data_IF_214089317589
#
_entry.id   IF_214089317589
#
_cell.length_a   1.000
_cell.length_b   1.000
_cell.length_c   1.000
_cell.angle_alpha   90.00
_cell.angle_beta   90.00
_cell.angle_gamma   90.00
#
_symmetry.space_group_name_H-M   'P 1'
#
loop_
_entity.id
_entity.type
_entity.pdbx_description
1 polymer ?
#
# COMPACT_ATOMS: atom_id res chain seq x y z
N UNK A 1 16.66 -4.77 27.94
CA UNK A 1 16.33 -3.41 27.15
C UNK A 1 15.96 -3.22 25.91
N UNK A 2 16.45 -4.08 24.70
CA UNK A 2 16.00 -3.54 23.40
C UNK A 2 14.71 -4.31 22.78
N UNK A 3 14.38 -5.52 23.72
CA UNK A 3 13.32 -5.75 23.25
C UNK A 3 11.97 -5.10 24.11
N UNK A 4 12.27 -4.59 25.24
CA UNK A 4 11.60 -3.70 26.09
C UNK A 4 10.85 -2.15 24.93
N UNK A 5 11.94 -1.83 24.47
CA UNK A 5 11.82 -0.46 23.69
C UNK A 5 11.25 -1.05 22.38
N UNK A 6 11.09 -2.56 22.16
CA UNK A 6 10.78 -2.74 20.52
C UNK A 6 9.32 -3.01 21.08
N UNK A 7 8.58 -3.35 21.87
CA UNK A 7 7.42 -4.02 22.69
C UNK A 7 6.70 -2.59 22.95
N UNK A 8 7.10 -1.50 23.42
CA UNK A 8 6.88 -0.23 24.11
C UNK A 8 6.49 0.17 22.58
N UNK A 9 8.05 0.43 21.65
CA UNK A 9 7.21 1.22 20.33
C UNK A 9 5.82 0.59 19.72
N UNK A 10 6.58 -0.99 19.22
CA UNK A 10 5.14 -1.68 18.55
C UNK A 10 3.88 -0.68 19.06
N UNK A 11 3.95 -0.55 20.47
CA UNK A 11 2.04 -1.07 20.68
C UNK A 11 1.87 1.04 21.33
N UNK A 12 2.48 1.61 20.47
CA UNK A 12 2.41 3.58 20.60
C UNK A 12 0.70 3.58 20.08
N UNK A 13 0.48 4.02 20.93
CA UNK A 13 -0.96 4.66 20.98
C UNK A 13 -1.22 5.45 19.38
N UNK A 14 -2.40 5.29 18.62
CA UNK A 14 -2.61 5.74 16.98
C UNK A 14 -3.37 6.80 17.32
N UNK A 15 -3.29 8.13 15.99
CA UNK A 15 -3.88 9.77 16.31
C UNK A 15 -5.18 9.92 17.02
N UNK A 16 -6.14 8.66 16.52
CA UNK A 16 -7.44 8.85 16.60
C UNK A 16 -7.53 7.75 18.27
N UNK A 17 -6.60 7.65 18.94
CA UNK A 17 -7.05 7.16 20.29
C UNK A 17 -6.52 8.24 21.44
N UNK A 18 -7.21 8.52 22.51
CA UNK A 18 -6.72 9.28 23.83
C UNK A 18 -5.61 8.88 24.59
N UNK A 19 -6.63 7.09 25.04
CA UNK A 19 -5.51 6.45 25.83
C UNK A 19 -5.50 5.30 25.34
N UNK A 20 -3.93 4.24 25.45
CA UNK A 20 -4.30 2.55 25.18
C UNK A 20 -3.86 2.19 26.72
N UNK A 21 -4.36 1.27 27.04
CA UNK A 21 -3.97 0.45 27.85
C UNK A 21 -3.62 -0.82 27.53
N UNK A 22 -2.55 -0.93 27.99
CA UNK A 22 -1.62 -2.30 27.33
C UNK A 22 -1.42 -3.12 29.16
N UNK A 23 -1.71 -4.32 28.67
CA UNK A 23 -0.63 -5.66 29.37
C UNK A 23 0.83 -5.10 29.30
N UNK A 24 1.16 -5.23 30.27
CA UNK A 24 2.99 -4.92 31.22
C UNK A 24 2.68 -6.32 32.22
N UNK A 25 4.48 -7.04 31.64
CA UNK A 25 5.12 -7.68 32.36
C UNK A 25 6.06 -7.04 32.94
N UNK A 26 5.86 -7.29 34.41
CA UNK A 26 7.24 -6.32 35.04
C UNK A 26 8.03 -7.21 36.15
N UNK A 27 9.15 -7.02 35.81
CA UNK A 27 10.25 -7.89 37.36
C UNK A 27 9.94 -7.60 38.58
N UNK A 28 9.90 -8.12 39.50
CA UNK A 28 9.01 -8.28 40.37
C UNK A 28 9.70 -6.77 41.45
N UNK A 29 11.27 -6.86 41.37
CA UNK A 29 12.36 -5.95 41.93
C UNK A 29 12.40 -4.31 40.94
N UNK A 30 11.07 -4.55 40.06
CA UNK A 30 10.90 -2.73 38.88
C UNK A 30 12.51 -2.57 37.97
N UNK A 31 12.87 -3.65 37.76
CA UNK A 31 14.11 -3.72 37.16
C UNK A 31 14.08 -3.60 35.50
N UNK A 32 12.96 -3.73 35.03
CA UNK A 32 12.49 -3.66 33.73
C UNK A 32 10.58 -4.05 33.57
N UNK A 33 10.50 -3.43 32.49
CA UNK A 33 8.71 -3.06 32.01
C UNK A 33 8.74 -4.18 30.61
N UNK A 34 8.04 -5.11 30.66
CA UNK A 34 7.69 -5.50 29.13
C UNK A 34 6.70 -5.02 28.72
N UNK A 35 6.06 -4.39 27.54
CA UNK A 35 4.87 -4.78 26.93
C UNK A 35 4.44 -5.54 26.26
N UNK A 36 3.61 -6.50 26.72
CA UNK A 36 3.16 -8.35 26.81
C UNK A 36 2.14 -8.35 25.81
N UNK A 37 1.62 -7.54 24.64
CA UNK A 37 0.89 -7.73 23.81
C UNK A 37 1.45 -7.13 22.46
N UNK A 38 0.53 -7.57 21.13
CA UNK A 38 0.33 -7.61 20.07
C UNK A 38 -0.61 -6.89 19.49
N UNK A 39 0.08 -5.65 19.01
CA UNK A 39 -0.84 -4.71 18.76
C UNK A 39 -1.93 -5.07 17.11
N UNK A 40 -2.62 -6.60 17.28
CA UNK A 40 -3.40 -6.51 15.84
C UNK A 40 -4.41 -5.63 15.57
N UNK A 41 -4.47 -5.55 14.13
CA UNK A 41 -5.09 -4.77 13.73
C UNK A 41 -6.13 -5.12 12.29
N UNK A 42 -7.31 -4.68 11.80
CA UNK A 42 -8.10 -5.08 10.82
C UNK A 42 -7.78 -4.48 10.14
N UNK A 43 -6.88 -5.11 8.87
CA UNK A 43 -6.33 -4.50 7.72
C UNK A 43 -7.66 -3.36 7.19
N UNK A 44 -8.71 -3.58 6.68
CA UNK A 44 -9.23 -2.88 5.72
C UNK A 44 -9.86 -1.55 7.21
N UNK A 45 -10.00 -1.82 8.20
CA UNK A 45 -10.37 -0.82 9.13
C UNK A 45 -9.21 -0.22 9.48
N UNK A 46 -8.28 -0.69 9.71
CA UNK A 46 -6.40 0.18 9.89
C UNK A 46 -6.22 1.11 8.85
N UNK A 47 -6.82 0.53 7.31
CA UNK A 47 -6.78 1.51 6.17
C UNK A 47 -7.47 2.50 6.36
N UNK A 48 -8.60 2.25 6.27
CA UNK A 48 -9.91 3.41 6.56
C UNK A 48 -9.35 4.69 7.97
N UNK A 49 -9.15 3.68 8.71
CA UNK A 49 -8.60 4.89 10.36
C UNK A 49 -7.61 5.24 9.54
N UNK A 50 -6.91 5.55 9.06
CA UNK A 50 -5.57 6.13 8.47
C UNK A 50 -5.62 6.95 7.16
N UNK A 51 -7.04 6.64 6.48
CA UNK A 51 -7.19 7.62 5.07
C UNK A 51 -8.18 8.75 5.78
N UNK A 52 -9.49 8.36 7.04
CA UNK A 52 -9.47 9.18 7.62
C UNK A 52 -8.79 10.42 8.27
N UNK A 53 -7.29 9.90 8.32
CA UNK A 53 -6.23 10.85 9.34
C UNK A 53 -5.49 11.51 8.13
N UNK A 54 -5.60 11.09 6.65
CA UNK A 54 -5.26 11.80 5.69
C UNK A 54 -5.78 13.01 5.29
N UNK A 55 -7.23 12.53 5.82
CA UNK A 55 -8.33 13.71 5.17
C UNK A 55 -8.30 15.07 6.53
N UNK A 56 -8.09 14.40 7.46
CA UNK A 56 -8.11 15.62 8.73
C UNK A 56 -6.65 16.02 8.84
N UNK A 57 -5.68 15.29 8.84
CA UNK A 57 -4.24 16.19 9.02
C UNK A 57 -4.36 16.56 7.79
N UNK A 58 -4.52 16.65 6.16
CA UNK A 58 -4.53 18.15 5.08
C UNK A 58 -5.49 19.10 5.27
N UNK A 59 -7.17 18.67 5.93
CA UNK A 59 -7.69 19.57 6.55
C UNK A 59 -7.07 20.81 7.22
N UNK A 60 -7.01 19.88 8.34
CA UNK A 60 -6.13 20.67 9.94
C UNK A 60 -4.88 21.87 9.23
N UNK A 61 -3.86 21.26 8.03
CA UNK A 61 -2.60 21.88 7.58
C UNK A 61 -3.12 22.89 6.28
N UNK A 62 -4.27 22.87 5.38
CA UNK A 62 -4.62 24.17 5.02
C UNK A 62 -5.49 25.21 5.62
N UNK A 63 -6.03 25.16 7.25
CA UNK A 63 -7.09 25.91 7.25
C UNK A 63 -6.27 26.92 9.02
N UNK A 64 -5.11 25.72 9.36
CA UNK A 64 -4.50 26.56 10.48
C UNK A 64 -3.62 27.46 9.64
N UNK A 65 -3.56 28.52 10.09
CA UNK A 65 -2.21 29.94 9.61
C UNK A 65 -1.49 29.68 10.14
N UNK A 66 -1.02 29.13 11.28
CA UNK A 66 0.36 28.86 11.95
C UNK A 66 0.46 27.22 12.50
N UNK A 67 1.17 26.48 12.00
CA UNK A 67 1.67 25.85 12.54
C UNK A 67 3.00 25.21 13.34
N UNK A 68 2.84 25.57 14.60
CA UNK A 68 4.12 25.12 15.48
C UNK A 68 4.61 23.64 15.42
N UNK A 69 5.70 23.67 15.38
CA UNK A 69 6.37 22.31 15.28
C UNK A 69 6.44 21.99 17.09
N UNK A 70 6.21 20.94 17.83
CA UNK A 70 7.46 21.20 18.48
C UNK A 70 9.13 21.07 18.35
N UNK A 71 9.50 21.10 19.87
CA UNK A 71 10.96 21.26 19.69
C UNK A 71 11.44 20.14 20.11
N UNK A 72 12.43 19.82 19.82
CA UNK A 72 13.49 18.50 20.31
C UNK A 72 14.57 18.80 20.67
N UNK A 73 14.75 17.88 21.93
CA UNK A 73 14.01 17.67 22.46
C UNK A 73 12.89 18.14 23.67
N UNK A 74 11.92 17.33 23.66
CA UNK A 74 11.11 18.06 24.58
C UNK A 74 11.40 18.27 25.75
N UNK A 75 12.00 17.75 26.46
CA UNK A 75 12.01 18.47 27.57
C UNK A 75 13.85 18.72 27.97
N UNK A 76 14.35 19.02 29.05
CA UNK A 76 15.29 19.62 29.28
C UNK A 76 16.49 18.45 29.75
N UNK A 77 17.78 18.40 29.36
CA UNK A 77 18.68 17.20 29.96
C UNK A 77 18.73 17.09 31.14
N UNK A 78 18.58 18.04 32.16
CA UNK A 78 18.81 17.71 33.57
C UNK A 78 17.66 18.00 34.61
N UNK A 79 16.56 17.62 33.34
CA UNK A 79 15.08 17.48 34.45
C UNK A 79 15.02 15.87 34.60
N UNK A 80 14.65 15.59 35.47
CA UNK A 80 14.04 14.15 36.22
C UNK A 80 12.82 14.00 34.85
N UNK A 81 13.08 12.45 34.76
CA UNK A 81 11.43 12.17 34.15
C UNK A 81 10.31 12.21 35.02
N UNK A 82 9.17 12.73 34.41
CA UNK A 82 7.80 13.16 35.22
C UNK A 82 7.44 11.71 35.83
N UNK A 83 7.29 12.10 37.14
CA UNK A 83 6.03 10.91 37.19
C UNK A 83 4.52 10.95 36.73
N UNK A 84 4.34 9.92 36.84
CA UNK A 84 2.94 9.76 35.83
C UNK A 84 1.79 9.48 36.87
N UNK A 85 1.60 9.29 38.01
CA UNK A 85 0.89 9.27 39.03
C UNK A 85 0.34 11.17 39.55
N UNK A 86 1.64 11.58 39.52
CA UNK A 86 1.39 12.93 39.74
C UNK A 86 1.33 13.74 39.12
N UNK A 87 1.69 13.80 37.75
CA UNK A 87 1.51 14.57 36.68
C UNK A 87 0.44 14.41 35.46
N UNK A 88 0.15 13.20 35.98
CA UNK A 88 -0.60 12.64 34.01
C UNK A 88 -1.73 12.13 34.75
N UNK A 89 -1.90 11.42 35.35
CA UNK A 89 -3.09 10.39 35.62
C UNK A 89 -4.34 11.26 36.06
N UNK A 90 -4.04 12.65 36.53
CA UNK A 90 -5.19 13.52 36.58
C UNK A 90 -5.94 14.28 35.56
N UNK A 91 -4.73 14.44 35.32
CA UNK A 91 -5.15 15.69 33.52
C UNK A 91 -5.93 14.80 32.34
N UNK A 92 -6.72 15.54 31.84
CA UNK A 92 -7.56 14.72 30.75
C UNK A 92 -6.49 14.75 29.57
N UNK A 93 -6.79 13.58 28.79
CA UNK A 93 -6.51 13.79 27.89
C UNK A 93 -6.77 14.80 26.44
N UNK A 94 -5.98 15.19 25.52
CA UNK A 94 -6.49 16.47 25.08
C UNK A 94 -7.84 15.30 23.69
N UNK A 95 -8.44 16.18 22.92
CA UNK A 95 -9.20 15.40 22.02
C UNK A 95 -8.50 14.91 20.67
N UNK A 96 -8.82 13.15 20.51
CA UNK A 96 -7.96 12.92 19.45
C UNK A 96 -8.47 13.09 18.03
N UNK A 97 -7.61 13.18 17.23
CA UNK A 97 -7.80 13.27 15.98
C UNK A 97 -9.10 12.15 14.80
N UNK A 98 -10.13 12.61 15.54
CA UNK A 98 -11.35 11.75 14.54
C UNK A 98 -12.34 12.72 14.01
N UNK A 99 -12.83 11.95 12.81
CA UNK A 99 -13.04 12.91 11.35
C UNK A 99 -14.91 12.23 11.37
N UNK A 100 -15.36 13.58 11.96
CA UNK A 100 -17.23 13.45 12.01
C UNK A 100 -17.35 12.10 11.08
N UNK A 101 -18.02 11.15 11.53
CA UNK A 101 -18.75 10.13 10.53
C UNK A 101 -20.23 10.30 10.41
N UNK A 102 -20.61 10.44 9.01
CA UNK A 102 -22.05 10.79 8.65
C UNK A 102 -22.73 9.83 9.42
N UNK A 103 -23.92 10.03 9.61
CA UNK A 103 -25.32 8.87 10.70
C UNK A 103 -26.10 8.44 9.73
N UNK A 104 -26.17 8.49 8.97
CA UNK A 104 -26.60 7.66 7.54
C UNK A 104 -26.26 6.82 6.97
N UNK A 105 -24.75 7.62 6.02
CA UNK A 105 -23.88 7.19 5.20
C UNK A 105 -22.30 6.04 5.86
N UNK A 106 -22.36 6.43 6.72
CA UNK A 106 -21.20 5.97 7.83
C UNK A 106 -22.09 4.77 8.97
N UNK A 107 -23.24 5.14 8.95
CA UNK A 107 -23.89 4.14 9.97
C UNK A 107 -23.05 2.49 10.40
N UNK A 108 -22.84 1.91 9.81
CA UNK A 108 -22.27 0.73 9.97
C UNK A 108 -21.29 0.49 10.29
N UNK A 109 -20.37 1.50 10.42
CA UNK A 109 -19.12 1.92 10.76
C UNK A 109 -18.97 2.62 12.55
N UNK A 110 -19.81 3.74 12.52
CA UNK A 110 -19.50 4.67 13.13
C UNK A 110 -19.38 4.60 14.39
N UNK A 111 -20.29 3.48 14.76
CA UNK A 111 -20.37 3.30 16.17
C UNK A 111 -18.52 2.64 17.03
N UNK A 112 -18.33 2.14 16.36
CA UNK A 112 -17.12 1.23 16.64
C UNK A 112 -15.37 1.50 15.93
N UNK A 113 -15.73 2.55 14.94
CA UNK A 113 -14.54 2.69 14.35
C UNK A 113 -13.70 3.23 14.85
N UNK A 114 -12.98 3.90 15.60
CA UNK A 114 -12.40 4.55 16.26
C UNK A 114 -11.84 4.06 17.73
N UNK A 115 -12.75 2.89 18.16
CA UNK A 115 -12.31 1.61 19.28
C UNK A 115 -10.57 1.38 18.91
N UNK A 116 -10.37 0.88 20.06
CA UNK A 116 -8.22 0.77 19.82
C UNK A 116 -8.60 -0.65 18.97
N UNK A 117 -9.70 -1.97 19.24
CA UNK A 117 -9.67 -3.02 18.97
C UNK A 117 -11.37 -3.36 19.21
N UNK A 118 -12.00 -3.04 17.61
CA UNK A 118 -12.91 -2.41 17.34
C UNK A 118 -13.87 -3.82 17.08
N UNK A 119 -14.96 -4.15 17.49
CA UNK A 119 -16.04 -5.31 17.08
C UNK A 119 -15.28 -6.96 17.76
N UNK A 120 -14.47 -6.33 19.36
CA UNK A 120 -13.52 -7.25 19.74
C UNK A 120 -14.99 -8.34 20.22
N UNK A 121 -15.94 -7.55 20.70
CA UNK A 121 -17.04 -8.26 21.59
C UNK A 121 -17.94 -9.01 20.94
N UNK A 122 -18.05 -8.88 19.35
CA UNK A 122 -19.25 -9.13 18.48
C UNK A 122 -18.81 -10.77 17.57
N UNK A 123 -19.68 -11.23 17.16
CA UNK A 123 -19.79 -12.05 16.16
C UNK A 123 -18.61 -12.08 15.00
N UNK A 124 -18.52 -10.57 14.21
CA UNK A 124 -16.87 -10.42 13.24
C UNK A 124 -15.99 -10.72 14.20
N UNK A 125 -15.66 -11.10 14.96
CA UNK A 125 -14.15 -11.36 15.77
C UNK A 125 -14.33 -12.66 16.52
N UNK A 126 -13.08 -13.14 15.70
CA UNK A 126 -12.91 -14.55 16.61
C UNK A 126 -12.91 -14.44 18.36
N UNK A 127 -13.39 -13.30 18.92
CA UNK A 127 -13.03 -13.16 20.61
C UNK A 127 -12.06 -12.84 21.12
N UNK A 128 -11.36 -12.77 22.02
CA UNK A 128 -10.51 -11.31 22.66
C UNK A 128 -8.95 -11.60 21.79
N UNK A 129 -8.68 -12.26 21.74
CA UNK A 129 -7.71 -12.81 20.88
C UNK A 129 -7.37 -12.26 19.30
N UNK A 130 -8.26 -11.46 18.62
CA UNK A 130 -8.26 -10.38 17.54
C UNK A 130 -7.59 -11.27 16.21
N UNK A 131 -7.75 -12.01 15.54
CA UNK A 131 -6.85 -12.66 15.32
C UNK A 131 -7.87 -12.92 13.98
N UNK A 132 -9.03 -13.33 13.50
CA UNK A 132 -9.91 -13.41 12.13
C UNK A 132 -11.13 -12.75 12.48
N UNK A 133 -11.19 -12.05 11.28
CA UNK A 133 -12.30 -11.19 11.59
C UNK A 133 -13.51 -11.67 9.99
N UNK A 134 -14.68 -11.47 10.06
CA UNK A 134 -15.55 -11.63 9.00
C UNK A 134 -16.66 -10.48 8.94
N UNK A 135 -16.66 -10.00 8.39
CA UNK A 135 -17.56 -8.55 7.90
C UNK A 135 -18.47 -8.71 6.95
N UNK A 136 -20.04 -7.73 6.95
CA UNK A 136 -20.86 -7.38 5.61
C UNK A 136 -20.47 -7.12 4.61
N UNK A 137 -20.74 -7.46 4.08
CA UNK A 137 -20.76 -6.11 2.47
C UNK A 137 -20.66 -4.76 3.23
N UNK A 138 -21.95 -4.52 3.00
CA UNK A 138 -22.32 -3.56 3.73
C UNK A 138 -20.82 -2.28 4.51
N UNK A 139 -20.51 -3.09 5.61
CA UNK A 139 -19.43 -2.37 6.36
C UNK A 139 -18.13 -2.28 5.64
N UNK A 140 -17.81 -3.32 4.53
CA UNK A 140 -16.85 -3.50 3.71
C UNK A 140 -16.77 -2.35 2.50
N UNK A 141 -17.91 -2.28 2.19
CA UNK A 141 -18.17 -0.67 1.01
C UNK A 141 -18.04 0.87 1.83
N UNK A 142 -18.54 0.70 2.89
CA UNK A 142 -17.81 1.87 4.27
C UNK A 142 -16.68 1.98 4.40
N UNK A 143 -16.16 0.90 4.82
CA UNK A 143 -14.12 1.24 4.94
C UNK A 143 -13.96 1.31 4.03
N UNK A 144 -14.18 0.78 2.56
CA UNK A 144 -13.51 0.94 1.63
C UNK A 144 -13.75 2.34 0.81
N UNK A 145 -15.24 3.07 0.78
CA UNK A 145 -15.56 4.44 0.46
C UNK A 145 -14.19 5.52 1.54
N UNK A 146 -14.30 4.85 2.41
CA UNK A 146 -13.26 5.64 3.93
C UNK A 146 -11.86 5.91 3.60
N UNK A 147 -11.15 4.47 3.00
CA UNK A 147 -9.96 4.57 2.67
C UNK A 147 -9.59 5.03 1.43
N UNK A 148 -10.32 5.32 0.43
CA UNK A 148 -10.33 5.99 -0.95
C UNK A 148 -9.02 7.04 -1.42
N UNK A 149 -8.52 7.40 -0.14
CA UNK A 149 -7.38 8.34 -0.21
C UNK A 149 -6.20 7.51 -0.36
N UNK A 150 -5.62 6.67 0.27
CA UNK A 150 -4.97 5.61 0.50
C UNK A 150 -4.73 4.98 -0.43
N UNK A 151 -6.21 4.18 -1.09
CA UNK A 151 -6.03 3.25 -2.04
C UNK A 151 -5.78 3.66 -3.51
N UNK A 152 -5.44 2.37 -3.96
CA UNK A 152 -5.11 2.38 -5.87
C UNK A 152 -6.15 3.07 -6.57
N UNK A 153 -6.74 3.20 -7.57
CA UNK A 153 -7.39 3.65 -8.52
C UNK A 153 -7.16 2.66 -9.92
N UNK A 154 -5.99 1.75 -10.09
CA UNK A 154 -5.62 0.51 -10.49
C UNK A 154 -6.82 -0.53 -10.40
N UNK A 155 -7.35 -0.94 -11.58
CA UNK A 155 -8.07 -1.80 -11.54
C UNK A 155 -7.85 -3.01 -12.39
N UNK A 156 -6.58 -2.93 -12.91
CA UNK A 156 -5.99 -4.45 -14.05
C UNK A 156 -4.81 -3.81 -13.46
N UNK A 157 -4.09 -5.37 -13.67
CA UNK A 157 -2.29 -5.54 -13.49
C UNK A 157 -1.46 -5.25 -14.73
N UNK A 158 -2.46 -5.29 -15.66
CA UNK A 158 -1.41 -4.33 -16.56
C UNK A 158 -0.70 -3.28 -16.94
N UNK A 159 -1.43 -2.11 -15.57
CA UNK A 159 -0.26 -0.96 -15.54
C UNK A 159 1.15 -1.29 -15.08
N UNK A 160 0.94 -2.29 -14.50
CA UNK A 160 2.69 -2.90 -13.86
C UNK A 160 3.47 -3.53 -14.96
N UNK A 161 3.57 -3.22 -16.03
CA UNK A 161 4.18 -3.98 -17.81
C UNK A 161 5.49 -3.84 -17.31
N UNK A 162 6.13 -4.38 -17.08
CA UNK A 162 7.94 -3.79 -16.95
C UNK A 162 8.00 -3.49 -15.66
N UNK A 163 7.19 -2.79 -14.74
CA UNK A 163 6.87 -2.27 -13.26
C UNK A 163 6.62 -3.21 -12.73
N UNK A 164 6.83 -4.73 -12.70
CA UNK A 164 6.50 -6.10 -11.58
C UNK A 164 7.88 -6.26 -11.21
N UNK A 165 7.85 -7.31 -10.04
CA UNK A 165 9.14 -7.78 -9.66
C UNK A 165 10.00 -8.47 -10.40
N UNK A 166 9.06 -9.60 -11.63
CA UNK A 166 10.33 -10.20 -12.38
C UNK A 166 10.81 -9.38 -13.36
N UNK A 167 10.35 -8.25 -14.05
CA UNK A 167 11.09 -7.19 -14.64
C UNK A 167 12.06 -6.34 -13.76
N UNK A 168 12.26 -6.25 -12.74
CA UNK A 168 13.24 -6.03 -11.93
C UNK A 168 14.20 -6.86 -11.93
N UNK A 169 13.60 -8.34 -11.61
CA UNK A 169 15.30 -9.08 -10.84
C UNK A 169 15.74 -9.24 -12.50
N UNK A 170 15.27 -9.12 -13.76
CA UNK A 170 15.67 -9.27 -14.81
C UNK A 170 16.27 -7.90 -15.39
N UNK A 171 16.07 -6.79 -15.04
CA UNK A 171 16.65 -5.60 -15.19
C UNK A 171 17.93 -5.36 -14.54
N UNK A 172 18.06 -6.05 -13.15
CA UNK A 172 18.95 -6.31 -11.76
C UNK A 172 20.55 -7.17 -12.80
N UNK A 173 19.56 -8.29 -13.46
CA UNK A 173 20.34 -9.21 -13.83
C UNK A 173 21.54 -9.27 -14.83
N UNK A 174 20.80 -8.35 -15.84
CA UNK A 174 21.05 -7.70 -17.48
C UNK A 174 22.02 -6.55 -16.82
N UNK A 175 22.21 -5.84 -16.25
CA UNK A 175 22.53 -4.47 -15.14
C UNK A 175 21.73 -3.71 -16.21
N UNK A 176 20.74 -3.79 -16.58
CA UNK A 176 19.54 -2.50 -17.33
C UNK A 176 19.37 -1.86 -16.52
N UNK A 177 18.62 -0.66 -16.57
CA UNK A 177 17.33 -0.03 -16.37
C UNK A 177 16.11 0.34 -16.81
N UNK A 178 15.43 0.04 -15.88
CA UNK A 178 13.56 1.04 -16.58
C UNK A 178 14.20 2.43 -16.00
N UNK A 179 13.31 2.96 -17.45
CA UNK A 179 12.59 4.13 -17.11
C UNK A 179 11.97 4.14 -15.75
N UNK A 180 12.16 5.25 -15.01
CA UNK A 180 11.81 5.38 -13.36
C UNK A 180 11.81 4.11 -12.66
N UNK A 181 12.50 2.94 -12.72
CA UNK A 181 12.95 2.26 -11.94
C UNK A 181 14.36 1.78 -11.37
N UNK A 182 14.55 1.34 -10.59
CA UNK A 182 15.85 1.33 -9.89
C UNK A 182 16.50 0.75 -10.43
N UNK A 183 17.95 1.42 -9.87
CA UNK A 183 19.48 0.77 -10.60
C UNK A 183 20.03 -0.39 -9.76
N UNK A 184 20.97 -1.10 -10.05
CA UNK A 184 21.39 -1.96 -8.93
C UNK A 184 22.89 -2.12 -9.35
N UNK A 185 23.83 -2.91 -8.77
CA UNK A 185 25.33 -2.98 -9.12
C UNK A 185 25.12 -4.23 -10.38
N UNK A 186 26.20 -4.42 -10.91
CA UNK A 186 26.41 -5.55 -12.04
C UNK A 186 26.79 -6.88 -11.25
N UNK A 187 25.67 -7.75 -11.69
CA UNK A 187 25.48 -9.12 -11.06
C UNK A 187 27.04 -9.79 -11.22
N UNK A 188 27.63 -9.55 -12.23
CA UNK A 188 28.81 -10.14 -13.10
C UNK A 188 29.78 -9.10 -13.50
N UNK A 189 30.66 -8.45 -12.39
CA UNK A 189 31.68 -7.11 -12.88
C UNK A 189 32.65 -7.52 -13.99
N UNK A 190 32.92 -8.92 -14.44
CA UNK A 190 34.12 -9.05 -15.66
C UNK A 190 33.23 -10.05 -16.65
N UNK A 191 31.70 -9.32 -16.50
CA UNK A 191 31.26 -9.54 -18.25
C UNK A 191 32.38 -9.08 -18.96
N UNK A 192 33.37 -9.76 -19.82
CA UNK A 192 33.95 -8.81 -21.00
C UNK A 192 34.10 -8.51 -21.91
N UNK A 193 33.42 -6.68 -21.39
CA UNK A 193 33.30 -5.89 -22.13
C UNK A 193 34.20 -5.70 -23.91
N UNK A 194 35.11 -6.47 -23.46
CA UNK A 194 35.97 -6.79 -24.81
C UNK A 194 35.81 -7.54 -25.94
N UNK A 195 35.24 -8.34 -24.58
CA UNK A 195 34.91 -10.20 -25.72
C UNK A 195 33.58 -9.71 -26.63
N UNK A 196 32.70 -8.84 -26.52
CA UNK A 196 31.21 -8.77 -27.39
C UNK A 196 31.51 -7.61 -28.38
N UNK A 197 33.10 -6.71 -28.30
CA UNK A 197 32.75 -5.61 -29.73
C UNK A 197 33.01 -5.59 -31.17
N UNK A 198 33.68 -7.10 -31.18
CA UNK A 198 33.61 -7.03 -32.28
C UNK A 198 33.85 -8.75 -32.64
N UNK A 199 32.24 -9.41 -33.57
CA UNK A 199 32.41 -10.61 -33.98
C UNK A 199 31.54 -10.81 -35.00
N UNK A 200 31.91 -11.99 -35.88
CA UNK A 200 31.32 -11.70 -37.14
C UNK A 200 30.02 -11.88 -37.88
N UNK A 201 29.13 -11.64 -36.63
CA UNK A 201 27.84 -11.51 -36.21
C UNK A 201 27.32 -10.25 -36.24
N UNK A 202 28.25 -9.73 -35.77
CA UNK A 202 27.66 -7.92 -35.18
C UNK A 202 28.51 -7.08 -36.06
N UNK A 203 28.82 -7.75 -37.27
CA UNK A 203 29.80 -6.78 -38.20
C UNK A 203 28.86 -5.47 -38.48
N UNK A 204 29.06 -4.67 -38.69
CA UNK A 204 28.17 -3.41 -38.76
C UNK A 204 27.14 -3.36 -40.43
N UNK A 205 28.36 -4.12 -41.07
CA UNK A 205 27.82 -4.38 -42.87
C UNK A 205 26.68 -5.34 -43.53
N UNK A 206 26.79 -6.37 -42.06
CA UNK A 206 25.57 -7.51 -41.74
C UNK A 206 24.33 -7.03 -41.13
N UNK A 207 24.35 -6.28 -40.32
CA UNK A 207 23.14 -5.88 -39.89
C UNK A 207 22.06 -4.48 -40.37
N UNK A 208 21.11 -4.81 -40.19
CA UNK A 208 19.97 -4.45 -40.95
C UNK A 208 19.36 -3.23 -39.71
N UNK A 209 19.88 -2.10 -39.35
CA UNK A 209 19.29 -1.31 -38.45
C UNK A 209 18.59 -0.67 -38.72
N UNK A 210 16.85 -1.04 -38.87
CA UNK A 210 15.75 -0.28 -38.85
C UNK A 210 15.22 0.84 -37.27
N UNK A 211 15.18 0.23 -36.73
CA UNK A 211 14.83 0.19 -35.50
C UNK A 211 15.90 -0.04 -33.99
N UNK A 212 16.49 1.00 -33.19
CA UNK A 212 17.14 0.79 -32.23
C UNK A 212 16.30 -0.50 -30.60
N UNK A 213 17.53 -1.26 -30.51
CA UNK A 213 16.42 -2.38 -29.90
C UNK A 213 16.28 -1.55 -28.02
N UNK A 214 15.62 -1.21 -27.97
CA UNK A 214 15.38 -0.47 -26.75
C UNK A 214 15.97 -1.36 -25.51
N UNK A 215 15.82 -0.61 -24.40
CA UNK A 215 16.25 -1.66 -23.01
C UNK A 215 14.55 -2.18 -22.57
N UNK A 216 13.82 -1.69 -22.69
CA UNK A 216 12.12 -1.54 -22.72
C UNK A 216 12.14 -3.82 -23.39
N UNK A 217 12.61 -3.67 -24.61
CA UNK A 217 12.92 -4.94 -25.23
C UNK A 217 13.85 -6.20 -24.68
N UNK A 218 14.73 -5.91 -24.32
CA UNK A 218 15.78 -6.63 -23.22
C UNK A 218 15.15 -7.05 -22.04
N UNK A 219 14.22 -6.38 -21.67
CA UNK A 219 13.78 -7.07 -21.03
C UNK A 219 11.91 -7.94 -20.90
N UNK A 220 11.67 -7.43 -21.60
CA UNK A 220 10.24 -8.21 -21.93
C UNK A 220 10.28 -9.08 -22.77
N UNK A 221 11.51 -9.18 -23.75
CA UNK A 221 12.09 -10.44 -24.25
C UNK A 221 13.85 -10.68 -23.93
N UNK A 222 14.09 -11.23 -22.77
CA UNK A 222 15.40 -11.51 -22.20
C UNK A 222 15.74 -11.97 -22.80
N UNK A 223 15.64 -13.63 -23.31
CA UNK A 223 16.15 -14.33 -24.12
C UNK A 223 16.05 -14.50 -25.94
N UNK A 224 15.61 -13.03 -25.89
CA UNK A 224 15.90 -12.82 -27.66
C UNK A 224 16.79 -11.84 -27.67
N UNK A 225 16.58 -11.07 -26.82
CA UNK A 225 17.48 -9.63 -27.21
C UNK A 225 18.93 -9.23 -26.50
N UNK A 226 19.54 -10.40 -25.92
CA UNK A 226 20.44 -10.28 -25.13
C UNK A 226 21.40 -11.64 -25.46
N UNK A 227 22.83 -11.25 -24.74
CA UNK A 227 23.75 -12.62 -24.66
C UNK A 227 23.75 -12.58 -23.45
N UNK A 228 24.62 -14.01 -23.37
CA UNK A 228 25.29 -14.53 -21.95
C UNK A 228 23.85 -14.89 -21.32
N UNK A 229 22.78 -15.41 -21.60
CA UNK A 229 21.26 -15.27 -20.41
C UNK A 229 21.66 -16.87 -19.94
N UNK A 230 22.19 -17.90 -20.59
CA UNK A 230 22.40 -19.05 -19.91
C UNK A 230 23.67 -18.92 -18.25
N UNK A 231 24.48 -17.96 -17.84
CA UNK A 231 24.93 -16.88 -17.13
C UNK A 231 24.01 -16.22 -16.11
N UNK A 232 23.22 -15.49 -16.49
CA UNK A 232 22.18 -14.40 -16.14
C UNK A 232 21.05 -14.99 -15.40
N UNK A 233 20.96 -15.09 -13.94
CA UNK A 233 19.56 -15.51 -13.62
C UNK A 233 18.00 -14.42 -13.89
N UNK A 234 18.11 -14.27 -15.41
CA UNK A 234 16.89 -13.83 -15.94
C UNK A 234 15.22 -14.51 -15.60
N UNK A 235 14.32 -13.87 -15.32
CA UNK A 235 13.12 -14.32 -14.89
C UNK A 235 12.48 -13.88 -16.23
N UNK A 236 11.29 -14.73 -16.84
CA UNK A 236 9.63 -14.56 -17.98
C UNK A 236 9.40 -13.81 -16.89
N UNK A 237 8.84 -12.52 -17.46
CA UNK A 237 7.57 -11.37 -16.88
C UNK A 237 6.31 -12.35 -17.12
N UNK A 238 5.70 -11.97 -16.54
CA UNK A 238 4.22 -12.26 -16.88
C UNK A 238 3.93 -11.13 -18.29
N UNK A 239 3.40 -11.39 -19.72
CA UNK A 239 2.92 -10.83 -20.74
C UNK A 239 1.83 -10.16 -20.46
N UNK A 240 0.62 -10.43 -19.97
CA UNK A 240 -0.28 -9.94 -20.11
C UNK A 240 -1.73 -10.79 -19.41
N UNK A 241 -3.02 -10.07 -18.66
CA UNK A 241 -3.83 -9.87 -17.63
C UNK A 241 -4.78 -9.94 -19.25
N UNK A 242 -5.82 -10.07 -19.03
CA UNK A 242 -6.72 -9.92 -20.03
C UNK A 242 -7.54 -8.22 -19.27
N UNK A 243 -7.34 -7.45 -20.33
CA UNK A 243 -8.47 -6.08 -19.82
C UNK A 243 -9.24 -5.95 -19.04
N UNK A 244 -9.33 -5.37 -17.83
CA UNK A 244 -10.44 -5.43 -16.87
C UNK A 244 -11.17 -4.50 -17.39
N UNK A 245 -12.49 -4.25 -17.63
CA UNK A 245 -13.32 -3.19 -18.54
C UNK A 245 -13.92 -2.87 -17.12
N UNK A 246 -14.05 -2.20 -16.05
CA UNK A 246 -14.92 -2.37 -15.15
C UNK A 246 -15.10 -0.19 -15.07
N UNK A 247 -16.13 -0.43 -14.93
CA UNK A 247 -16.91 1.21 -14.92
C UNK A 247 -17.36 1.36 -13.70
N UNK A 248 -16.55 2.60 -12.74
CA UNK A 248 -17.19 3.10 -11.37
C UNK A 248 -18.53 4.09 -11.65
N UNK A 249 -19.60 3.94 -10.60
CA UNK A 249 -20.91 4.25 -10.84
C UNK A 249 -20.46 5.84 -9.70
N UNK A 250 -20.71 6.86 -9.87
CA UNK A 250 -20.53 7.74 -9.17
C UNK A 250 -21.65 8.58 -8.48
N UNK A 251 -22.77 8.23 -9.34
CA UNK A 251 -23.99 8.42 -9.00
C UNK A 251 -25.23 7.05 -8.32
N UNK A 252 -25.34 7.30 -7.12
CA UNK A 252 -26.20 6.10 -6.76
C UNK A 252 -27.21 6.55 -6.95
N UNK A 253 -27.99 7.30 -7.37
CA UNK A 253 -29.77 6.93 -7.91
C UNK A 253 -29.77 6.13 -9.85
N UNK A 254 -28.54 6.03 -9.82
CA UNK A 254 -28.94 5.16 -11.86
C UNK A 254 -28.97 3.46 -11.05
N UNK A 255 -29.76 2.82 -11.65
CA UNK A 255 -30.12 1.28 -11.42
C UNK A 255 -28.36 0.44 -11.10
N UNK A 256 -28.34 -0.15 -10.39
CA UNK A 256 -27.17 -0.69 -10.19
C UNK A 256 -26.57 -1.84 -11.59
N UNK A 257 -27.56 -2.24 -12.72
CA UNK A 257 -27.40 -2.46 -13.67
C UNK A 257 -27.69 -1.50 -14.89
N UNK A 258 -27.19 -0.33 -15.48
CA UNK A 258 -27.44 0.33 -16.92
C UNK A 258 -26.38 0.22 -17.99
N UNK A 259 -27.06 0.73 -18.78
CA UNK A 259 -26.46 0.73 -20.16
C UNK A 259 -25.40 2.08 -19.83
N UNK A 260 -24.05 2.29 -19.63
CA UNK A 260 -23.99 3.08 -18.93
C UNK A 260 -22.94 3.85 -20.53
N UNK A 261 -22.67 5.36 -20.42
CA UNK A 261 -22.72 6.13 -21.51
C UNK A 261 -20.95 5.61 -22.18
N UNK A 262 -20.11 5.37 -21.56
CA UNK A 262 -18.71 4.79 -22.15
C UNK A 262 -19.18 3.75 -22.81
N UNK A 263 -20.23 2.64 -22.87
CA UNK A 263 -20.01 1.51 -23.43
C UNK A 263 -20.72 1.77 -24.47
N UNK A 264 -19.84 1.22 -25.82
CA UNK A 264 -19.93 1.12 -27.39
C UNK A 264 -21.19 0.89 -27.92
N UNK A 265 -22.36 1.60 -28.26
CA UNK A 265 -23.92 1.27 -28.53
C UNK A 265 -23.93 -0.11 -29.97
N UNK A 266 -24.51 -0.74 -29.23
CA UNK A 266 -24.59 -2.19 -30.31
C UNK A 266 -25.40 -2.50 -31.11
N UNK A 267 -24.47 -1.54 -32.57
CA UNK A 267 -25.20 -1.76 -33.87
C UNK A 267 -26.12 -3.08 -34.45
N UNK A 268 -26.95 -3.70 -34.49
CA UNK A 268 -27.87 -4.80 -35.07
C UNK A 268 -27.89 -4.50 -36.40
N UNK A 269 -26.91 -5.42 -37.47
CA UNK A 269 -26.68 -5.28 -38.67
C UNK A 269 -27.00 -6.84 -39.28
N UNK A 270 -27.83 -7.26 -39.34
CA UNK A 270 -28.32 -8.50 -40.38
C UNK A 270 -29.12 -8.38 -41.44
N UNK A 271 -28.02 -8.87 -42.78
CA UNK A 271 -28.84 -9.08 -43.91
C UNK A 271 -28.77 -10.29 -43.91
N UNK A 272 -30.48 -10.98 -43.88
CA UNK A 272 -30.16 -12.39 -44.60
C UNK A 272 -29.96 -12.09 -46.02
N UNK A 273 -29.29 -13.00 -46.27
CA UNK A 273 -28.77 -13.35 -47.93
C UNK A 273 -30.34 -14.16 -48.11
N UNK A 274 -31.33 -13.60 -48.75
CA UNK A 274 -32.19 -14.31 -49.50
C UNK A 274 -31.41 -15.07 -50.70
N UNK A 275 -31.56 -16.00 -50.57
CA UNK A 275 -30.69 -17.11 -51.73
C UNK A 275 -32.26 -17.20 -52.77
N UNK A 276 -32.15 -16.54 -53.84
CA UNK A 276 -32.66 -16.57 -54.55
C UNK A 276 -32.51 -17.76 -55.93
#
# INVERSE_FOLDING_TARGET
MPHAVLKLLENMPMPWEQIRDVKVLYHITGAITFVNEIPRVIEPVYMAQWGTMWIMMRREKRDRRHFKRMRFPPFDDEEPPLDYADNILDVEPLEPIQMELDQDEDKTVAEWFYDHKPLSTTRFVNGTTYRRWAFSIPMMATLYRLANQLLTDLVDDNYFYLFDLKSFFTAKALNVAIPGGPKFEPLVKDLNALDEDWNEFNDINKVIIRAPIRTEYRIAFPFMYNNLINSLPVQVSWYHTPSVVFIKTEDPDLPAFYYDPLINPIAQRSAEKVIT
#
